data_IF_789283929700
#
_entry.id   IF_789283929700
#
_cell.length_a   1.000
_cell.length_b   1.000
_cell.length_c   1.000
_cell.angle_alpha   90.00
_cell.angle_beta   90.00
_cell.angle_gamma   90.00
#
_symmetry.space_group_name_H-M   'P 1'
#
loop_
_entity.id
_entity.type
_entity.pdbx_description
1 polymer ?
#
# COMPACT_ATOMS: atom_id res chain seq x y z
N UNK A 1 3.53 17.10 -1.76
CA UNK A 1 2.85 16.45 -0.66
C UNK A 1 4.21 16.26 0.23
N UNK A 2 4.86 17.40 0.59
CA UNK A 2 6.06 17.41 1.06
C UNK A 2 6.26 17.27 2.86
N UNK A 3 5.76 16.65 3.37
CA UNK A 3 5.58 16.80 5.04
C UNK A 3 5.36 14.99 5.58
N UNK A 4 6.54 15.10 6.74
CA UNK A 4 7.08 13.60 6.91
C UNK A 4 5.69 12.43 7.67
N UNK A 5 4.52 13.82 7.97
CA UNK A 5 3.52 12.84 8.49
C UNK A 5 2.62 12.93 6.97
N UNK A 6 2.59 13.18 5.91
CA UNK A 6 1.40 12.92 5.18
C UNK A 6 2.54 11.64 4.44
N UNK A 7 3.77 11.26 4.48
CA UNK A 7 4.15 10.16 3.63
C UNK A 7 3.29 8.83 5.02
N UNK A 8 3.68 9.40 6.00
CA UNK A 8 3.40 8.59 7.28
C UNK A 8 2.10 7.64 6.89
N UNK A 9 0.85 8.75 6.43
CA UNK A 9 -0.26 8.27 6.56
C UNK A 9 -0.67 7.84 5.33
N UNK A 10 0.05 8.14 3.87
CA UNK A 10 -0.03 7.18 2.89
C UNK A 10 0.55 5.72 2.61
N UNK A 11 1.63 5.79 3.37
CA UNK A 11 1.83 4.03 3.24
C UNK A 11 1.72 3.43 4.47
N UNK A 12 0.86 4.09 5.58
CA UNK A 12 -0.05 3.18 6.32
C UNK A 12 -1.30 2.61 5.70
N UNK A 13 -1.82 4.07 4.86
CA UNK A 13 -3.41 3.75 3.83
C UNK A 13 -2.75 2.62 2.98
N UNK A 14 -1.57 2.78 2.12
CA UNK A 14 -1.44 1.57 1.07
C UNK A 14 -1.42 0.30 1.58
N UNK A 15 -0.67 0.30 3.21
CA UNK A 15 -0.33 -1.08 4.03
C UNK A 15 -1.41 -1.82 4.25
N UNK A 16 -2.56 -1.28 4.85
CA UNK A 16 -3.80 -1.59 4.80
C UNK A 16 -4.97 -2.35 3.34
N UNK A 17 -4.12 -1.54 2.32
CA UNK A 17 -4.85 -2.28 1.31
C UNK A 17 -4.08 -3.61 1.03
N UNK A 18 -2.87 -3.27 1.09
CA UNK A 18 -1.90 -4.90 1.21
C UNK A 18 -2.55 -5.96 1.70
N UNK A 19 -2.45 -5.40 3.21
CA UNK A 19 -2.87 -6.54 4.00
C UNK A 19 -4.10 -7.03 3.37
N UNK A 20 -4.96 -6.17 3.23
CA UNK A 20 -6.91 -6.64 3.32
C UNK A 20 -6.41 -7.52 1.83
N UNK A 21 -5.98 -7.19 0.68
CA UNK A 21 -5.36 -7.89 -0.35
C UNK A 21 -5.33 -9.38 -0.64
N UNK A 22 -4.29 -9.77 0.45
CA UNK A 22 -3.66 -10.90 1.45
C UNK A 22 -4.74 -11.53 2.31
N UNK A 23 -5.69 -11.03 2.93
CA UNK A 23 -6.91 -11.85 3.61
C UNK A 23 -7.87 -12.09 2.63
N UNK A 24 -7.84 -11.02 1.33
CA UNK A 24 -9.36 -11.50 0.67
C UNK A 24 -9.01 -12.62 -0.03
N UNK A 25 -7.65 -12.75 -0.70
CA UNK A 25 -7.08 -13.72 -1.91
C UNK A 25 -7.16 -15.37 -1.64
N UNK A 26 -7.83 -15.78 -0.53
CA UNK A 26 -8.61 -16.64 -0.28
C UNK A 26 -9.99 -17.19 -0.44
N UNK A 27 -10.67 -15.60 -0.36
CA UNK A 27 -12.07 -15.57 -0.75
C UNK A 27 -12.32 -15.02 -1.72
N UNK A 28 -11.83 -15.46 -3.06
CA UNK A 28 -12.42 -15.06 -4.48
C UNK A 28 -12.72 -13.46 -4.57
N UNK A 29 -13.04 -12.61 -3.71
CA UNK A 29 -13.28 -11.14 -3.70
C UNK A 29 -12.15 -10.17 -3.61
N UNK A 30 -11.47 -9.42 -5.28
CA UNK A 30 -10.53 -8.74 -5.72
C UNK A 30 -10.61 -7.66 -5.59
N UNK A 31 -10.97 -7.06 -4.41
CA UNK A 31 -11.38 -5.80 -4.22
C UNK A 31 -10.18 -4.71 -4.10
N UNK A 32 -9.31 -5.55 -3.40
CA UNK A 32 -8.00 -4.65 -3.25
C UNK A 32 -6.55 -4.68 -4.01
N UNK A 33 -5.97 -4.40 -4.42
CA UNK A 33 -4.90 -4.66 -5.11
C UNK A 33 -3.95 -5.02 -4.59
N UNK A 34 -2.94 -6.00 -5.11
CA UNK A 34 -1.91 -6.46 -4.54
C UNK A 34 -0.56 -5.52 -4.48
N UNK A 35 0.60 -6.19 -4.36
CA UNK A 35 2.00 -5.94 -4.61
C UNK A 35 1.88 -4.93 -5.71
N UNK A 36 2.17 -3.82 -5.89
CA UNK A 36 3.17 -3.45 -7.41
C UNK A 36 4.47 -3.53 -7.15
N UNK A 37 5.62 -4.00 -6.21
CA UNK A 37 6.20 -4.18 -6.28
C UNK A 37 6.79 -6.06 -6.08
N UNK A 38 7.76 -6.90 -6.71
CA UNK A 38 8.10 -7.86 -6.01
C UNK A 38 8.61 -7.94 -4.61
N UNK A 39 8.10 -9.23 -3.80
CA UNK A 39 8.04 -8.84 -2.71
C UNK A 39 8.66 -10.06 -2.46
N UNK A 40 9.23 -10.64 -0.98
CA UNK A 40 10.18 -11.72 -0.31
C UNK A 40 8.82 -12.31 0.72
N UNK A 41 9.05 -13.56 0.63
CA UNK A 41 8.25 -14.33 2.03
C UNK A 41 8.14 -13.25 3.16
N UNK A 42 6.99 -13.70 3.74
CA UNK A 42 6.55 -12.79 4.84
C UNK A 42 6.97 -11.18 5.35
N UNK A 43 7.38 -11.07 3.58
CA UNK A 43 7.58 -9.43 3.91
C UNK A 43 6.17 -8.90 4.59
N UNK A 44 6.89 -7.92 5.71
CA UNK A 44 5.60 -6.73 6.21
C UNK A 44 4.90 -6.09 5.19
N UNK A 45 3.63 -6.18 5.36
CA UNK A 45 2.39 -4.83 4.40
C UNK A 45 3.33 -3.50 4.32
N UNK A 46 4.01 -2.55 5.37
CA UNK A 46 3.88 -1.27 5.56
C UNK A 46 6.03 -1.37 5.00
N UNK A 47 6.67 -2.15 5.01
CA UNK A 47 8.15 -2.18 3.68
C UNK A 47 7.50 -2.46 2.51
N UNK A 48 6.72 -3.27 2.02
CA UNK A 48 6.57 -3.13 0.70
C UNK A 48 5.39 -1.62 0.52
N UNK A 49 4.75 -1.03 0.50
CA UNK A 49 4.41 0.02 0.87
C UNK A 49 4.95 1.48 0.81
N UNK A 50 6.63 1.20 1.34
CA UNK A 50 7.24 2.39 1.69
C UNK A 50 7.98 2.32 0.18
N UNK A 51 8.24 0.72 -0.33
CA UNK A 51 9.16 0.39 -1.60
C UNK A 51 8.11 0.79 -2.82
N UNK A 52 6.79 0.71 -2.48
CA UNK A 52 6.14 1.37 -4.06
C UNK A 52 6.11 2.32 -3.74
N UNK A 53 5.71 3.47 -2.50
CA UNK A 53 6.33 5.11 -2.76
C UNK A 53 7.74 5.34 -3.48
N UNK A 54 8.91 4.83 -2.84
CA UNK A 54 10.08 4.90 -3.34
C UNK A 54 9.86 4.29 -4.62
N UNK A 55 9.80 4.35 -5.16
CA UNK A 55 9.62 3.25 -6.69
C UNK A 55 8.33 4.05 -7.54
N UNK A 56 7.82 5.60 -7.04
CA UNK A 56 7.17 5.76 -7.97
C UNK A 56 5.82 5.39 -8.37
N UNK A 57 5.42 4.16 -7.33
CA UNK A 57 3.82 3.99 -8.34
C UNK A 57 2.84 4.08 -7.77
N UNK A 58 2.64 4.89 -6.93
CA UNK A 58 1.96 5.16 -5.95
C UNK A 58 1.26 6.65 -6.24
N UNK A 59 -0.24 6.66 -6.63
CA UNK A 59 -0.47 8.29 -7.09
C UNK A 59 -1.23 8.69 -5.58
N UNK A 60 -1.06 9.56 -4.90
CA UNK A 60 -1.62 10.23 -3.86
C UNK A 60 -2.46 11.32 -3.94
N UNK A 61 -3.67 11.09 -3.77
CA UNK A 61 -4.99 12.16 -4.74
C UNK A 61 -5.19 12.69 -3.07
N UNK A 62 -5.29 13.81 -3.23
CA UNK A 62 -5.80 14.87 -1.87
C UNK A 62 -7.60 14.62 -2.15
N UNK A 63 -7.94 14.37 -0.46
CA UNK A 63 -9.82 14.52 -1.08
C UNK A 63 -9.78 15.75 -0.76
N UNK A 64 -10.48 16.14 -2.12
CA UNK A 64 -11.03 17.55 -2.43
C UNK A 64 -12.55 17.68 -1.55
N UNK A 65 -12.40 18.53 -0.30
CA UNK A 65 -13.20 18.56 0.40
C UNK A 65 -14.55 20.00 0.10
#
# INVERSE_FOLDING_TARGET
SSSKYALVIFAAKRARQINAYYSQLGEGLLEYVGPLVETTPQEKPLSIAMREINAGLLVAEPIEG
#
